data_IF_577558722668
#
_entry.id   IF_577558722668
#
_cell.length_a   1.000
_cell.length_b   1.000
_cell.length_c   1.000
_cell.angle_alpha   90.00
_cell.angle_beta   90.00
_cell.angle_gamma   90.00
#
_symmetry.space_group_name_H-M   'P 1'
#
loop_
_entity.id
_entity.type
_entity.pdbx_description
1 polymer ?
#
# COMPACT_ATOMS: atom_id res chain seq x y z
N UNK A 1 -11.33 11.03 28.41
CA UNK A 1 -11.81 10.36 27.43
C UNK A 1 -11.65 10.46 26.21
N UNK A 2 -10.32 11.12 26.36
CA UNK A 2 -9.89 11.41 24.13
C UNK A 2 -8.83 10.49 24.04
N UNK A 3 -8.58 9.32 24.50
CA UNK A 3 -7.90 8.06 23.63
C UNK A 3 -8.88 6.75 22.98
N UNK A 4 -10.13 6.77 22.65
CA UNK A 4 -10.64 5.78 21.67
C UNK A 4 -10.87 6.80 20.23
N UNK A 5 -11.06 8.07 20.26
CA UNK A 5 -10.80 8.06 18.97
C UNK A 5 -9.99 7.87 18.21
N UNK A 6 -8.75 8.66 18.77
CA UNK A 6 -7.53 8.06 17.94
C UNK A 6 -7.41 6.35 17.38
N UNK A 7 -7.92 5.74 18.42
CA UNK A 7 -8.27 4.39 17.91
C UNK A 7 -8.70 3.87 16.50
N UNK A 8 -9.72 4.26 16.86
CA UNK A 8 -11.16 4.26 16.00
C UNK A 8 -10.68 5.06 14.46
N UNK A 9 -9.64 5.96 14.45
CA UNK A 9 -9.02 6.75 13.25
C UNK A 9 -8.30 6.00 12.54
N UNK A 10 -7.30 5.14 13.70
CA UNK A 10 -6.38 4.56 12.74
C UNK A 10 -6.72 2.90 12.84
N UNK A 11 -7.31 2.16 12.88
CA UNK A 11 -7.89 1.18 12.59
C UNK A 11 -8.99 1.36 11.64
N UNK A 12 -9.73 2.57 11.06
CA UNK A 12 -10.70 2.64 9.55
C UNK A 12 -9.54 3.02 8.80
N UNK A 13 -8.35 3.19 9.43
CA UNK A 13 -7.22 3.89 8.34
C UNK A 13 -6.60 2.31 7.83
N UNK A 14 -6.14 1.31 8.62
CA UNK A 14 -5.84 -0.03 8.67
C UNK A 14 -6.72 -0.82 7.67
N UNK A 15 -7.95 -0.70 7.84
CA UNK A 15 -9.01 -1.40 7.35
C UNK A 15 -9.12 -0.56 5.94
N UNK A 16 -9.23 0.50 5.45
CA UNK A 16 -8.92 1.15 4.12
C UNK A 16 -8.03 0.93 3.19
N UNK A 17 -6.80 0.85 4.06
CA UNK A 17 -5.58 0.35 3.24
C UNK A 17 -5.42 -0.85 3.23
N UNK A 18 -6.30 -2.02 4.14
CA UNK A 18 -6.64 -3.79 3.68
C UNK A 18 -7.19 -4.07 2.71
N UNK A 19 -8.63 -2.90 2.45
CA UNK A 19 -9.31 -2.86 1.16
C UNK A 19 -8.66 -2.54 0.32
N UNK A 20 -8.17 -1.33 0.29
CA UNK A 20 -7.17 -0.92 -1.55
C UNK A 20 -6.40 -2.15 -1.60
N UNK A 21 -5.68 -2.56 -0.76
CA UNK A 21 -4.94 -3.92 -0.92
C UNK A 21 -5.51 -5.09 -1.74
N UNK A 22 -6.43 -5.04 -0.87
CA UNK A 22 -7.80 -6.60 -1.55
C UNK A 22 -7.96 -6.04 -2.91
N UNK A 23 -8.24 -4.54 -3.25
CA UNK A 23 -9.17 -4.44 -4.30
C UNK A 23 -7.90 -4.45 -5.39
N UNK A 24 -7.18 -3.96 -5.50
CA UNK A 24 -5.56 -3.58 -6.75
C UNK A 24 -4.66 -4.80 -6.30
N UNK A 25 -4.84 -5.78 -5.34
CA UNK A 25 -3.64 -7.18 -5.54
C UNK A 25 -4.55 -8.00 -6.88
N UNK A 26 -5.76 -8.37 -7.07
CA UNK A 26 -6.14 -8.81 -8.27
C UNK A 26 -6.08 -8.22 -9.21
N UNK A 27 -6.13 -6.64 -9.43
CA UNK A 27 -5.55 -6.17 -10.61
C UNK A 27 -4.08 -5.96 -10.96
N UNK A 28 -3.81 -6.13 -10.17
CA UNK A 28 -2.06 -6.61 -9.86
C UNK A 28 -1.76 -8.04 -10.92
N UNK A 29 -2.29 -8.88 -10.96
CA UNK A 29 -2.10 -10.38 -11.04
C UNK A 29 -2.89 -10.18 -12.77
N UNK A 30 -3.21 -9.41 -13.34
CA UNK A 30 -4.23 -9.90 -14.29
C UNK A 30 -3.19 -9.94 -15.51
N UNK A 31 -2.74 -10.94 -16.16
CA UNK A 31 -2.49 -11.45 -17.28
C UNK A 31 -1.35 -10.63 -18.13
N UNK A 32 -0.03 -11.60 -17.47
CA UNK A 32 0.91 -11.84 -18.33
C UNK A 32 2.37 -10.41 -18.79
N UNK A 33 1.82 -9.48 -18.67
CA UNK A 33 2.23 -8.40 -19.17
C UNK A 33 1.87 -7.09 -18.71
N UNK A 34 2.09 -6.65 -17.48
CA UNK A 34 1.71 -5.04 -16.81
C UNK A 34 2.54 -4.03 -17.07
N UNK A 35 1.88 -2.94 -17.67
CA UNK A 35 3.18 -2.10 -18.08
C UNK A 35 3.29 -1.39 -17.22
N UNK A 36 4.54 -1.44 -16.08
CA UNK A 36 5.16 -0.99 -15.12
C UNK A 36 6.03 -1.54 -14.00
N UNK A 37 5.84 -3.02 -14.15
CA UNK A 37 7.16 -3.69 -13.52
C UNK A 37 7.52 -4.07 -14.08
N UNK A 38 9.07 -3.62 -13.79
CA UNK A 38 9.89 -3.97 -15.01
C UNK A 38 10.11 -6.05 -14.32
N UNK A 39 9.46 -6.56 -15.59
CA UNK A 39 9.81 -7.92 -15.61
C UNK A 39 11.18 -8.55 -16.30
N UNK A 40 12.30 -8.36 -15.95
CA UNK A 40 13.59 -8.67 -16.90
C UNK A 40 13.62 -10.43 -16.80
N UNK A 41 13.03 -10.45 -18.21
CA UNK A 41 12.98 -11.60 -18.43
C UNK A 41 13.93 -12.26 -19.35
N UNK A 42 15.46 -13.10 -19.11
CA UNK A 42 16.69 -13.39 -19.82
C UNK A 42 16.54 -14.81 -19.50
N UNK A 43 16.25 -15.81 -20.63
CA UNK A 43 17.32 -16.86 -20.89
C UNK A 43 17.34 -17.77 -19.36
N UNK A 44 16.34 -18.53 -18.69
CA UNK A 44 15.99 -18.92 -17.66
C UNK A 44 16.14 -17.93 -15.79
N UNK A 45 16.16 -17.06 -16.15
CA UNK A 45 15.93 -15.77 -14.56
C UNK A 45 14.84 -15.03 -15.09
N UNK A 46 13.40 -14.39 -14.55
CA UNK A 46 13.09 -13.78 -14.32
C UNK A 46 13.03 -13.28 -12.98
N UNK A 47 13.06 -11.77 -12.75
CA UNK A 47 13.35 -10.53 -12.26
C UNK A 47 11.62 -10.13 -12.18
N UNK A 48 10.88 -9.93 -11.00
CA UNK A 48 9.84 -8.69 -10.91
C UNK A 48 10.04 -8.21 -10.14
N UNK A 49 9.43 -6.89 -10.47
CA UNK A 49 10.28 -5.93 -9.56
C UNK A 49 8.81 -4.98 -9.94
N UNK A 50 8.03 -4.99 -8.86
CA UNK A 50 7.01 -4.30 -8.50
C UNK A 50 6.41 -2.94 -7.96
N UNK A 51 7.07 -2.02 -8.51
CA UNK A 51 7.41 -0.46 -8.61
C UNK A 51 5.75 -0.17 -8.14
N UNK A 52 4.78 -0.08 -8.86
CA UNK A 52 4.06 0.83 -8.51
C UNK A 52 3.33 0.01 -7.26
N UNK A 53 3.36 -1.05 -6.59
CA UNK A 53 2.56 -1.22 -5.34
C UNK A 53 4.26 -0.72 -3.97
N UNK A 54 4.84 -0.86 -4.43
CA UNK A 54 6.13 0.04 -3.33
C UNK A 54 5.68 1.31 -3.49
N UNK A 55 5.36 1.85 -4.80
CA UNK A 55 5.02 3.50 -4.55
C UNK A 55 3.24 3.25 -3.76
N UNK A 56 2.65 2.56 -4.02
CA UNK A 56 1.45 3.06 -3.41
C UNK A 56 1.55 2.36 -1.70
N UNK A 57 2.60 1.54 -1.36
CA UNK A 57 2.74 1.67 0.08
C UNK A 57 3.18 2.14 0.32
N UNK A 58 4.36 2.95 0.07
CA UNK A 58 4.93 3.69 0.60
C UNK A 58 3.95 5.10 1.13
N UNK A 59 3.48 5.41 -0.09
CA UNK A 59 2.39 6.72 0.07
C UNK A 59 1.11 6.65 1.61
N UNK A 60 0.91 4.86 1.05
CA UNK A 60 0.07 4.93 2.24
C UNK A 60 0.79 4.66 3.77
N UNK A 61 1.65 3.95 3.63
CA UNK A 61 2.29 4.21 5.27
C UNK A 61 3.02 5.80 5.26
N UNK A 62 3.51 6.52 4.56
CA UNK A 62 3.27 7.93 4.59
C UNK A 62 2.13 8.76 5.54
N UNK A 63 1.26 8.39 4.75
CA UNK A 63 -0.28 9.23 5.05
C UNK A 63 -0.56 8.41 6.41
N UNK A 64 -0.41 7.39 6.95
CA UNK A 64 -0.62 7.06 8.63
C UNK A 64 0.23 7.05 9.19
N UNK A 65 1.26 7.65 8.89
CA UNK A 65 2.15 8.23 10.00
C UNK A 65 2.29 9.46 9.80
N UNK A 66 1.84 10.54 8.74
CA UNK A 66 1.55 11.73 8.69
C UNK A 66 0.38 11.93 9.67
N UNK A 67 -0.44 11.32 9.42
CA UNK A 67 -1.94 11.29 10.19
C UNK A 67 -1.63 11.24 11.97
N UNK A 68 -0.88 10.25 12.35
CA UNK A 68 -0.32 10.20 13.66
C UNK A 68 0.50 10.93 13.80
N UNK A 69 1.43 11.60 13.20
CA UNK A 69 1.75 12.58 14.03
C UNK A 69 0.92 13.89 13.99
N UNK A 70 0.27 14.05 13.28
CA UNK A 70 -0.49 15.16 13.02
C UNK A 70 -1.51 15.25 14.27
N UNK A 71 -1.91 14.07 14.68
CA UNK A 71 -2.98 14.06 15.55
C UNK A 71 -1.86 14.08 16.84
N UNK A 72 -0.64 13.95 17.06
CA UNK A 72 -0.03 13.44 18.34
C UNK A 72 0.68 15.05 18.52
N UNK A 73 1.28 16.02 17.22
CA UNK A 73 1.63 17.27 17.47
C UNK A 73 0.53 18.21 18.08
N UNK A 74 -0.82 17.87 18.08
CA UNK A 74 -2.18 18.98 18.41
C UNK A 74 -2.59 18.12 20.14
#
# INVERSE_FOLDING_TARGET
MQSWGKYLIIFGAIILAAGLLIQFFPKLNFFGRMPGDIVYKKDGFSFYFPIVTSIILSLLLTFIFWLINFFSRR
#
